data_IF_081130899859
#
_entry.id   IF_081130899859
#
_cell.length_a   1.000
_cell.length_b   1.000
_cell.length_c   1.000
_cell.angle_alpha   90.00
_cell.angle_beta   90.00
_cell.angle_gamma   90.00
#
_symmetry.space_group_name_H-M   'P 1'
#
loop_
_entity.id
_entity.type
_entity.pdbx_description
1 polymer ?
#
# COMPACT_ATOMS: atom_id res chain seq x y z
N UNK A 1 -62.30 -10.84 -39.27
CA UNK A 1 -62.92 -9.41 -38.13
C UNK A 1 -62.18 -9.22 -36.84
N UNK A 2 -61.66 -7.74 -37.28
CA UNK A 2 -60.33 -7.15 -36.13
C UNK A 2 -61.00 -7.59 -34.63
N UNK A 3 -59.83 -7.72 -33.98
CA UNK A 3 -60.05 -7.52 -32.57
C UNK A 3 -58.60 -7.14 -31.84
N UNK A 4 -58.15 -6.02 -31.74
CA UNK A 4 -56.97 -5.38 -31.17
C UNK A 4 -57.25 -5.25 -29.97
N UNK A 5 -56.35 -5.91 -28.85
CA UNK A 5 -56.08 -5.68 -27.69
C UNK A 5 -54.91 -4.96 -27.69
N UNK A 6 -54.48 -3.85 -27.57
CA UNK A 6 -54.07 -2.37 -26.65
C UNK A 6 -53.47 -3.69 -25.53
N UNK A 7 -51.99 -3.55 -25.53
CA UNK A 7 -51.52 -2.76 -24.00
C UNK A 7 -49.86 -2.09 -24.49
N UNK A 8 -50.04 -1.50 -24.07
CA UNK A 8 -48.93 -0.04 -24.30
C UNK A 8 -47.81 -0.48 -22.59
N UNK A 9 -46.41 -0.82 -23.00
CA UNK A 9 -45.61 -0.39 -21.68
C UNK A 9 -44.51 0.68 -22.66
N UNK A 10 -44.01 1.38 -22.83
CA UNK A 10 -42.78 1.71 -22.90
C UNK A 10 -41.48 1.74 -22.19
N UNK A 11 -40.33 1.01 -22.72
CA UNK A 11 -39.17 0.69 -22.11
C UNK A 11 -37.96 1.88 -23.02
N UNK A 12 -37.77 2.83 -22.24
CA UNK A 12 -37.47 3.88 -22.69
C UNK A 12 -35.55 3.73 -23.18
N UNK A 13 -35.45 3.67 -24.43
CA UNK A 13 -33.74 4.26 -24.86
C UNK A 13 -32.88 4.25 -23.95
N UNK A 14 -31.83 3.26 -23.38
CA UNK A 14 -30.59 3.68 -23.00
C UNK A 14 -29.95 4.25 -23.74
N UNK A 15 -29.51 5.26 -23.92
CA UNK A 15 -28.28 6.29 -24.44
C UNK A 15 -26.89 5.38 -23.37
N UNK A 16 -26.60 4.85 -23.95
CA UNK A 16 -25.22 4.54 -23.84
C UNK A 16 -24.00 5.76 -24.23
N UNK A 17 -23.73 6.76 -23.81
CA UNK A 17 -23.08 8.06 -23.59
C UNK A 17 -21.78 7.10 -23.01
N UNK A 18 -21.12 6.69 -24.27
CA UNK A 18 -19.61 6.36 -24.08
C UNK A 18 -18.58 7.72 -24.13
N UNK A 19 -18.64 7.55 -23.13
CA UNK A 19 -17.66 8.85 -22.62
C UNK A 19 -16.36 8.34 -22.67
N UNK A 20 -15.80 7.95 -23.29
CA UNK A 20 -14.34 7.42 -22.87
C UNK A 20 -13.46 9.17 -22.40
N UNK A 21 -13.51 8.76 -21.04
CA UNK A 21 -12.72 9.70 -20.64
C UNK A 21 -11.32 8.93 -20.64
N UNK A 22 -10.78 9.76 -21.55
CA UNK A 22 -9.29 9.62 -21.63
C UNK A 22 -8.36 10.34 -19.72
N UNK A 23 -8.65 9.11 -19.22
CA UNK A 23 -7.97 9.29 -18.10
C UNK A 23 -6.49 9.73 -18.51
N UNK A 24 -5.65 10.47 -18.20
CA UNK A 24 -4.53 10.76 -18.16
C UNK A 24 -3.63 9.83 -17.67
N UNK A 25 -3.02 8.52 -18.14
CA UNK A 25 -2.09 7.98 -17.05
C UNK A 25 -1.26 8.77 -16.47
N UNK A 26 -1.63 8.32 -15.56
CA UNK A 26 -0.52 8.27 -14.27
C UNK A 26 0.57 7.41 -13.81
N UNK A 27 1.33 7.90 -14.46
CA UNK A 27 2.80 7.26 -14.38
C UNK A 27 2.76 6.71 -12.90
N UNK A 28 2.11 5.54 -12.56
CA UNK A 28 2.70 5.14 -11.47
C UNK A 28 4.29 5.18 -11.52
N UNK A 29 4.85 6.41 -10.40
CA UNK A 29 6.57 6.31 -10.08
C UNK A 29 6.53 5.16 -9.51
N UNK A 30 7.39 4.29 -9.14
CA UNK A 30 7.56 3.08 -8.39
C UNK A 30 8.00 3.70 -7.20
N UNK A 31 7.40 3.62 -6.04
CA UNK A 31 8.63 4.03 -4.53
C UNK A 31 8.16 2.37 -3.93
N UNK A 32 9.49 1.81 -4.14
CA UNK A 32 9.89 0.17 -3.55
C UNK A 32 10.06 0.54 -1.55
N UNK A 33 9.44 -0.21 -1.08
CA UNK A 33 8.88 -0.38 0.44
C UNK A 33 9.72 -1.61 0.54
N UNK A 34 10.71 -1.47 1.70
CA UNK A 34 11.18 -2.53 2.47
C UNK A 34 10.34 -2.98 3.16
N UNK A 35 10.02 -4.08 3.23
CA UNK A 35 8.79 -4.89 4.28
C UNK A 35 9.36 -6.23 4.36
N UNK A 36 9.17 -6.90 6.06
CA UNK A 36 9.23 -7.74 6.37
C UNK A 36 8.04 -8.33 7.31
N UNK A 37 7.66 -9.55 7.33
CA UNK A 37 6.85 -10.45 8.31
C UNK A 37 6.76 -9.97 9.21
N UNK A 38 5.95 -9.94 10.52
CA UNK A 38 5.77 -9.94 11.72
C UNK A 38 4.22 -11.08 11.98
N UNK A 39 4.18 -11.14 13.67
CA UNK A 39 3.00 -12.12 14.27
C UNK A 39 2.16 -10.72 13.90
N UNK A 40 2.38 -9.82 13.91
CA UNK A 40 1.25 -8.69 13.22
C UNK A 40 1.07 -8.20 12.31
N UNK A 41 1.49 -9.28 11.35
CA UNK A 41 1.26 -8.61 9.94
C UNK A 41 2.65 -8.31 9.45
N UNK A 42 2.12 -7.89 8.04
CA UNK A 42 3.44 -7.08 7.00
C UNK A 42 4.04 -5.85 7.99
N UNK A 43 5.24 -5.41 8.19
CA UNK A 43 5.51 -4.31 8.75
C UNK A 43 6.51 -3.54 7.56
N UNK A 44 6.54 -2.65 7.58
CA UNK A 44 7.36 -1.92 6.53
C UNK A 44 8.82 -1.76 7.59
N UNK A 45 10.13 -1.53 7.09
CA UNK A 45 11.56 -1.45 7.11
C UNK A 45 11.66 -0.09 7.48
N UNK A 46 11.89 0.70 8.42
CA UNK A 46 12.50 2.03 8.38
C UNK A 46 11.20 3.01 8.18
N UNK A 47 10.85 4.32 7.82
CA UNK A 47 10.31 5.16 7.45
C UNK A 47 10.67 5.77 6.46
N UNK A 48 11.36 5.35 5.23
CA UNK A 48 11.98 5.96 3.95
C UNK A 48 11.89 5.12 2.62
N UNK A 49 10.85 5.38 1.81
CA UNK A 49 10.68 5.26 0.50
C UNK A 49 11.86 5.34 -0.64
N UNK A 50 12.46 4.29 -1.14
CA UNK A 50 13.23 4.48 -2.13
C UNK A 50 12.08 4.64 -3.65
N UNK A 51 12.20 6.32 -3.55
CA UNK A 51 11.35 6.22 -4.83
C UNK A 51 12.27 7.23 -5.91
N UNK A 52 11.76 6.63 -7.60
CA UNK A 52 12.77 7.25 -8.39
C UNK A 52 12.31 8.73 -8.30
N UNK A 53 11.70 9.31 -7.59
CA UNK A 53 10.60 11.00 -7.65
C UNK A 53 10.52 11.09 -6.34
N UNK A 54 11.15 12.92 -6.21
CA UNK A 54 11.04 13.19 -5.19
C UNK A 54 9.85 13.28 -3.91
N UNK A 55 9.06 12.99 -4.60
CA UNK A 55 7.78 12.81 -3.73
C UNK A 55 7.74 11.53 -2.70
N UNK A 56 8.79 12.15 -1.66
CA UNK A 56 8.63 10.92 -0.31
C UNK A 56 7.05 11.35 0.83
N UNK A 57 6.32 10.01 0.47
CA UNK A 57 4.82 10.58 1.24
C UNK A 57 5.24 10.44 2.96
N UNK A 58 5.19 11.92 3.57
CA UNK A 58 5.51 11.53 4.76
C UNK A 58 4.41 10.97 5.43
N UNK A 59 4.65 10.10 6.42
CA UNK A 59 3.64 9.73 7.50
C UNK A 59 3.83 9.57 8.86
N UNK A 60 4.27 10.54 9.53
CA UNK A 60 4.80 10.72 11.09
C UNK A 60 4.12 9.80 11.75
N UNK A 61 3.96 9.01 12.96
CA UNK A 61 3.45 8.36 13.98
C UNK A 61 3.79 7.24 13.33
N UNK A 62 3.97 6.72 12.13
CA UNK A 62 3.40 5.09 11.28
C UNK A 62 4.35 3.99 11.88
N UNK A 63 4.36 3.07 12.70
CA UNK A 63 4.86 1.75 13.03
C UNK A 63 5.90 2.24 12.06
N UNK A 64 7.33 1.63 12.44
CA UNK A 64 8.28 0.77 11.42
C UNK A 64 9.05 -0.49 12.18
N UNK A 65 10.15 -0.92 11.36
CA UNK A 65 10.49 -1.51 11.92
C UNK A 65 11.82 -1.13 11.90
N UNK A 66 12.77 -0.83 13.46
CA UNK A 66 14.03 -0.26 12.98
C UNK A 66 15.24 -1.48 13.53
N UNK A 67 15.53 -0.97 12.22
CA UNK A 67 16.46 -2.48 11.80
C UNK A 67 17.79 -1.69 11.20
N UNK A 68 18.85 -1.63 11.89
CA UNK A 68 20.07 -1.31 11.51
C UNK A 68 20.16 -2.27 9.86
N UNK A 69 20.78 -1.29 9.41
CA UNK A 69 21.31 -2.08 7.46
C UNK A 69 22.05 -3.21 7.76
N UNK A 70 22.77 -3.17 8.40
CA UNK A 70 23.77 -4.66 8.46
C UNK A 70 22.64 -5.31 9.00
N UNK A 71 21.50 -5.80 9.54
CA UNK A 71 20.78 -6.66 10.05
C UNK A 71 20.24 -7.16 9.00
N UNK A 72 19.38 -6.33 8.04
CA UNK A 72 19.00 -6.35 6.78
C UNK A 72 19.79 -6.92 5.62
N UNK A 73 21.36 -6.71 5.88
CA UNK A 73 21.75 -7.68 5.03
C UNK A 73 22.16 -9.01 5.49
N UNK A 74 22.24 -8.97 6.38
CA UNK A 74 22.78 -10.33 7.12
C UNK A 74 21.52 -11.54 7.53
N UNK A 75 20.22 -10.86 7.46
CA UNK A 75 18.97 -11.54 8.15
C UNK A 75 18.54 -12.61 6.86
N UNK A 76 18.41 -14.01 7.20
CA UNK A 76 18.61 -15.03 6.60
C UNK A 76 16.90 -15.01 5.98
N UNK A 77 16.18 -15.60 5.12
CA UNK A 77 15.24 -15.80 4.31
C UNK A 77 14.29 -16.92 5.39
N UNK A 78 12.75 -16.62 5.63
CA UNK A 78 12.38 -17.24 6.75
C UNK A 78 12.87 -17.97 8.38
N UNK A 79 14.01 -17.22 8.68
CA UNK A 79 14.16 -17.26 9.91
C UNK A 79 13.75 -15.86 10.80
N UNK A 80 12.75 -16.26 11.92
CA UNK A 80 12.53 -15.69 12.99
C UNK A 80 13.47 -15.00 13.76
N UNK A 81 13.55 -13.76 13.81
CA UNK A 81 14.20 -12.59 14.80
C UNK A 81 13.51 -12.18 15.61
N UNK A 82 13.88 -11.83 17.16
CA UNK A 82 13.09 -10.67 17.34
C UNK A 82 13.56 -9.08 17.13
N UNK A 83 12.75 -8.56 16.45
CA UNK A 83 12.96 -6.77 15.98
C UNK A 83 12.65 -5.93 17.05
N UNK A 84 13.07 -4.89 16.82
CA UNK A 84 12.81 -3.35 17.35
C UNK A 84 11.85 -2.66 16.59
N UNK A 85 11.10 -2.20 17.31
CA UNK A 85 9.35 -1.64 16.59
C UNK A 85 9.67 -0.05 17.03
N UNK A 86 9.86 0.90 16.58
CA UNK A 86 10.10 2.09 16.51
C UNK A 86 8.69 2.84 15.57
N UNK A 87 8.56 4.04 16.28
CA UNK A 87 7.73 5.15 15.04
C UNK A 87 8.40 6.38 14.24
N UNK A 88 7.67 6.53 12.96
CA UNK A 88 8.42 7.23 12.06
C UNK A 88 8.03 8.81 12.85
N UNK A 89 9.28 9.40 12.53
CA UNK A 89 8.91 10.84 12.75
C UNK A 89 8.83 11.84 11.49
N UNK A 90 8.86 12.91 11.38
CA UNK A 90 8.30 13.90 10.00
C UNK A 90 9.47 13.85 9.21
N UNK A 91 10.87 13.64 9.39
CA UNK A 91 11.96 13.72 8.86
C UNK A 91 12.79 12.41 8.10
N UNK A 92 11.43 11.63 8.42
CA UNK A 92 11.03 9.89 8.13
C UNK A 92 12.48 9.17 8.54
N UNK A 93 12.71 9.35 9.95
CA UNK A 93 13.80 8.56 10.38
C UNK A 93 13.09 7.76 11.41
N UNK A 94 13.05 6.10 11.58
CA UNK A 94 12.30 5.10 12.25
C UNK A 94 12.99 5.27 13.75
N UNK A 95 12.51 5.65 14.93
CA UNK A 95 12.94 6.30 16.33
C UNK A 95 12.21 5.26 16.94
N UNK A 96 13.86 3.87 17.40
CA UNK A 96 12.98 2.52 18.15
C UNK A 96 12.47 3.41 19.34
N UNK A 97 11.64 2.04 19.48
CA UNK A 97 10.87 2.54 21.05
C UNK A 97 11.59 1.01 21.56
N UNK A 98 11.08 0.70 23.48
CA UNK A 98 11.67 -0.22 23.73
C UNK A 98 10.93 -1.30 23.54
N UNK A 99 9.83 -1.54 22.81
CA UNK A 99 9.07 -2.69 22.46
C UNK A 99 9.44 -3.56 21.01
N UNK A 100 9.11 -5.21 21.54
CA UNK A 100 9.67 -5.86 20.31
C UNK A 100 8.54 -6.62 19.20
N UNK A 101 9.07 -6.82 18.82
CA UNK A 101 8.11 -8.40 18.01
C UNK A 101 8.86 -9.04 17.14
N UNK A 102 8.25 -10.49 16.91
CA UNK A 102 8.93 -11.07 16.36
C UNK A 102 8.54 -11.42 15.02
N UNK A 103 9.78 -11.01 14.04
CA UNK A 103 10.04 -10.81 11.90
C UNK A 103 10.53 -11.60 11.94
N UNK A 104 9.99 -11.49 10.35
CA UNK A 104 11.48 -12.57 9.51
C UNK A 104 11.54 -11.51 7.68
N UNK A 105 12.33 -12.15 7.49
CA UNK A 105 12.44 -11.89 5.97
C UNK A 105 11.63 -12.98 5.02
N UNK A 106 10.31 -12.81 4.58
CA UNK A 106 9.54 -13.17 3.56
C UNK A 106 10.28 -13.46 2.24
#
# INVERSE_FOLDING_TARGET
MLSLFWETLLLAIIGCSIGDLKEPATGFTPCINLFWETSAGRTTVGCKHECNETKQVTNPGRQCLALPLAAQNKAKYGVKYTCTIGECDTKQNCHPTDLFIGCWKG
#
